data_IF_194988544467
#
_entry.id   IF_194988544467
#
_cell.length_a   1.000
_cell.length_b   1.000
_cell.length_c   1.000
_cell.angle_alpha   90.00
_cell.angle_beta   90.00
_cell.angle_gamma   90.00
#
_symmetry.space_group_name_H-M   'P 1'
#
loop_
_entity.id
_entity.type
_entity.pdbx_description
1 polymer ?
#
# COMPACT_ATOMS: atom_id res chain seq x y z
N UNK A 1 22.22 -4.60 -59.86
CA UNK A 1 22.77 -3.30 -60.00
C UNK A 1 21.93 -2.44 -60.41
N UNK A 2 21.16 -1.59 -60.25
CA UNK A 2 21.37 0.08 -59.90
C UNK A 2 21.07 0.35 -58.77
N UNK A 3 21.00 1.34 -57.97
CA UNK A 3 22.08 2.46 -57.10
C UNK A 3 21.44 2.75 -56.01
N UNK A 4 22.22 2.86 -55.15
CA UNK A 4 22.40 3.33 -53.54
C UNK A 4 21.38 4.83 -53.65
N UNK A 5 20.43 4.94 -52.84
CA UNK A 5 19.83 6.23 -52.36
C UNK A 5 20.26 6.59 -51.22
N UNK A 6 21.08 7.70 -51.21
CA UNK A 6 21.72 8.42 -49.82
C UNK A 6 20.39 8.68 -48.76
N UNK A 7 21.23 8.11 -47.60
CA UNK A 7 20.81 8.62 -46.30
C UNK A 7 20.46 10.34 -46.22
N UNK A 8 19.52 11.26 -46.19
CA UNK A 8 19.43 12.36 -46.07
C UNK A 8 19.01 12.71 -44.54
N UNK A 9 20.04 13.06 -43.53
CA UNK A 9 19.33 13.14 -42.14
C UNK A 9 18.31 14.10 -42.30
N UNK A 10 17.37 13.95 -41.02
CA UNK A 10 16.21 14.97 -40.92
C UNK A 10 17.09 16.30 -40.33
N UNK A 11 16.43 17.27 -41.06
CA UNK A 11 16.81 18.45 -40.48
C UNK A 11 16.07 18.61 -39.51
N UNK A 12 16.96 18.88 -37.74
CA UNK A 12 16.11 19.16 -36.68
C UNK A 12 15.62 21.05 -37.12
N UNK A 13 13.79 21.03 -36.70
CA UNK A 13 13.43 22.08 -36.94
C UNK A 13 13.93 23.26 -35.42
N UNK A 14 15.25 24.47 -36.06
CA UNK A 14 14.99 25.33 -35.22
C UNK A 14 13.91 26.00 -34.91
N UNK A 15 13.06 26.22 -33.71
CA UNK A 15 12.60 26.71 -33.13
C UNK A 15 12.68 28.40 -33.04
N UNK A 16 11.94 29.09 -33.37
CA UNK A 16 11.85 30.43 -33.48
C UNK A 16 12.26 31.18 -31.63
N UNK A 17 12.80 31.77 -31.88
CA UNK A 17 12.80 32.51 -30.05
C UNK A 17 12.02 33.54 -30.47
N UNK A 18 10.80 32.86 -29.49
CA UNK A 18 9.67 33.84 -28.51
C UNK A 18 10.72 34.59 -27.34
N UNK A 19 10.85 35.97 -28.01
CA UNK A 19 11.07 37.15 -26.84
C UNK A 19 10.12 36.56 -25.71
N UNK A 20 9.84 36.11 -24.97
CA UNK A 20 8.47 36.10 -24.06
C UNK A 20 8.83 37.31 -22.93
N UNK A 21 8.17 38.37 -22.95
CA UNK A 21 8.09 38.97 -21.67
C UNK A 21 7.75 38.44 -20.59
N UNK A 22 8.76 38.60 -19.82
CA UNK A 22 9.01 38.55 -18.44
C UNK A 22 7.69 38.52 -17.40
N UNK A 23 6.89 37.99 -17.91
CA UNK A 23 5.47 37.11 -16.90
C UNK A 23 6.25 37.33 -15.32
N UNK A 24 5.92 38.44 -14.84
CA UNK A 24 6.37 38.90 -13.20
C UNK A 24 5.08 37.41 -12.90
N UNK A 25 5.31 36.22 -12.15
CA UNK A 25 4.84 35.13 -11.70
C UNK A 25 3.68 35.95 -11.01
N UNK A 26 2.40 36.09 -11.29
CA UNK A 26 1.62 36.72 -10.16
C UNK A 26 1.46 35.74 -9.03
N UNK A 27 1.78 35.84 -8.13
CA UNK A 27 2.11 35.24 -7.08
C UNK A 27 0.37 34.95 -6.67
N UNK A 28 0.53 33.47 -5.99
CA UNK A 28 -0.60 32.93 -6.17
C UNK A 28 -0.90 33.52 -4.52
N UNK A 29 -2.83 33.64 -4.30
CA UNK A 29 -2.83 34.14 -3.45
C UNK A 29 -2.96 33.59 -2.11
N UNK A 30 -2.67 32.37 -2.01
CA UNK A 30 -1.88 31.83 -1.10
C UNK A 30 -0.11 31.79 -0.38
N UNK A 31 0.26 32.48 -1.66
CA UNK A 31 1.84 32.66 -1.52
C UNK A 31 1.74 34.08 -1.21
N UNK A 32 0.62 34.97 -1.01
CA UNK A 32 0.48 36.22 -0.38
C UNK A 32 0.51 35.96 1.05
N UNK A 33 -0.76 35.27 1.34
CA UNK A 33 -1.41 34.66 2.33
C UNK A 33 -0.03 34.46 3.64
N UNK A 34 0.83 33.18 3.21
CA UNK A 34 1.45 32.64 3.71
C UNK A 34 2.86 33.78 3.90
N UNK A 35 3.93 34.40 3.09
CA UNK A 35 4.62 35.58 3.30
C UNK A 35 4.13 36.60 4.08
N UNK A 36 2.43 36.97 4.33
CA UNK A 36 2.02 37.77 5.49
C UNK A 36 2.00 37.24 6.82
N UNK A 37 1.72 36.13 6.54
CA UNK A 37 2.09 35.18 7.76
C UNK A 37 2.79 34.85 8.41
N UNK A 38 4.25 34.68 7.62
CA UNK A 38 5.87 34.73 7.69
C UNK A 38 6.27 36.00 8.68
N UNK A 39 5.91 37.55 8.22
CA UNK A 39 6.02 38.63 8.48
C UNK A 39 5.21 38.88 10.06
N UNK A 40 3.99 38.16 10.37
CA UNK A 40 3.65 38.35 12.04
C UNK A 40 4.03 37.40 12.61
N UNK A 41 4.47 36.42 12.46
CA UNK A 41 4.65 34.86 13.31
C UNK A 41 5.94 34.41 12.53
N UNK A 42 6.92 33.89 14.08
CA UNK A 42 8.24 33.19 13.65
C UNK A 42 8.22 31.92 12.39
N UNK A 43 8.90 31.44 12.38
CA UNK A 43 9.18 30.04 11.64
C UNK A 43 8.81 28.80 11.99
N UNK A 44 9.31 28.75 13.67
CA UNK A 44 8.89 27.79 14.52
C UNK A 44 7.47 27.77 14.81
N UNK A 45 6.84 28.86 15.01
CA UNK A 45 5.51 29.10 15.55
C UNK A 45 4.65 28.79 14.34
N UNK A 46 4.45 28.78 12.95
CA UNK A 46 3.87 28.32 11.79
C UNK A 46 3.93 26.96 11.86
N UNK A 47 5.54 26.69 12.05
CA UNK A 47 5.72 25.21 11.89
C UNK A 47 5.24 24.24 12.86
N UNK A 48 4.45 25.04 13.95
CA UNK A 48 4.25 24.02 15.37
C UNK A 48 2.30 24.28 15.14
N UNK A 49 1.60 25.64 14.68
CA UNK A 49 0.33 25.26 14.51
C UNK A 49 0.12 25.32 13.04
N UNK A 50 0.58 25.16 12.44
CA UNK A 50 0.14 24.92 10.65
C UNK A 50 0.73 24.18 10.02
N UNK A 51 1.28 22.64 10.54
CA UNK A 51 2.51 22.00 9.91
C UNK A 51 1.97 21.19 8.42
N UNK A 52 0.86 20.90 8.20
CA UNK A 52 0.37 20.32 6.55
C UNK A 52 0.91 21.72 6.02
N UNK A 53 0.85 23.11 6.19
CA UNK A 53 0.63 24.28 5.78
C UNK A 53 2.61 24.85 5.23
N UNK A 54 3.32 24.39 6.35
CA UNK A 54 4.76 24.82 6.26
C UNK A 54 5.15 23.55 5.55
N UNK A 55 4.68 22.31 5.43
CA UNK A 55 5.32 20.94 4.72
C UNK A 55 4.97 21.20 3.34
N UNK A 56 3.82 21.49 2.95
CA UNK A 56 3.09 21.91 1.50
C UNK A 56 3.99 23.20 0.62
N UNK A 57 4.18 24.25 1.94
CA UNK A 57 5.20 25.21 1.58
C UNK A 57 6.81 25.25 1.25
N UNK A 58 7.14 24.41 1.86
CA UNK A 58 8.32 23.99 1.88
C UNK A 58 8.77 23.11 0.51
N UNK A 59 7.97 22.05 0.30
CA UNK A 59 7.62 20.83 -0.75
C UNK A 59 7.81 22.37 -2.48
N UNK A 60 6.78 23.19 -2.15
CA UNK A 60 6.63 24.14 -3.26
C UNK A 60 7.39 24.96 -3.62
N UNK A 61 8.51 25.46 -2.44
CA UNK A 61 9.52 26.31 -2.35
C UNK A 61 10.83 25.44 -2.95
N UNK A 62 11.35 24.32 -2.28
CA UNK A 62 12.24 23.21 -2.91
C UNK A 62 12.01 22.93 -4.31
N UNK A 63 10.55 22.59 -4.85
CA UNK A 63 10.52 22.46 -5.92
C UNK A 63 10.42 23.98 -7.30
N UNK A 64 10.56 25.08 -6.74
CA UNK A 64 10.70 26.11 -7.33
C UNK A 64 12.56 26.65 -7.27
N UNK A 65 12.92 26.52 -6.21
CA UNK A 65 14.19 26.90 -5.89
C UNK A 65 15.16 25.70 -6.57
N UNK A 66 14.85 24.54 -6.29
CA UNK A 66 15.31 23.72 -7.56
C UNK A 66 14.69 23.26 -9.19
N UNK A 67 14.15 24.00 -9.39
CA UNK A 67 12.73 24.03 -10.85
C UNK A 67 14.33 23.25 -11.94
N UNK A 68 15.21 23.67 -12.01
CA UNK A 68 16.45 22.77 -12.97
C UNK A 68 15.95 21.75 -12.82
N UNK A 69 16.53 21.14 -11.35
CA UNK A 69 16.82 19.49 -11.12
C UNK A 69 16.02 18.94 -11.01
N UNK A 70 14.82 19.40 -10.79
CA UNK A 70 13.41 18.57 -11.16
C UNK A 70 12.86 18.46 -12.44
N UNK A 71 12.92 19.12 -13.60
CA UNK A 71 12.68 19.01 -14.83
C UNK A 71 13.58 18.17 -15.01
N UNK A 72 15.06 18.54 -15.04
CA UNK A 72 16.01 17.48 -15.65
C UNK A 72 15.63 15.80 -15.15
N UNK A 73 15.63 15.71 -13.93
CA UNK A 73 14.81 14.47 -13.09
C UNK A 73 13.97 14.03 -13.98
N UNK A 74 12.69 14.80 -14.21
CA UNK A 74 11.14 14.29 -15.06
C UNK A 74 11.30 14.06 -16.12
N UNK A 75 12.65 14.41 -17.25
CA UNK A 75 12.76 14.68 -18.01
C UNK A 75 13.90 13.02 -18.45
N UNK A 76 14.63 12.68 -17.68
CA UNK A 76 15.44 11.76 -17.66
C UNK A 76 14.53 10.43 -16.89
N UNK A 77 13.44 10.66 -16.24
CA UNK A 77 12.53 9.34 -15.95
C UNK A 77 11.85 8.94 -17.27
N UNK A 78 11.40 10.12 -17.91
CA UNK A 78 10.71 9.91 -19.74
C UNK A 78 11.48 9.25 -20.50
N UNK A 79 12.58 9.89 -20.04
CA UNK A 79 14.08 8.77 -21.26
C UNK A 79 13.78 7.95 -21.04
N UNK A 80 14.01 7.35 -19.73
CA UNK A 80 13.93 5.68 -18.91
C UNK A 80 12.89 5.08 -19.68
N UNK A 81 11.75 5.99 -19.00
CA UNK A 81 10.63 4.88 -19.66
C UNK A 81 10.53 4.61 -21.16
N UNK A 82 10.70 5.50 -21.56
CA UNK A 82 10.95 5.53 -23.59
C UNK A 82 11.56 4.15 -23.85
N UNK A 83 13.17 4.20 -23.19
CA UNK A 83 13.78 3.72 -23.79
C UNK A 83 13.51 2.15 -23.01
N UNK A 84 12.83 1.93 -21.84
CA UNK A 84 12.27 0.77 -21.12
C UNK A 84 10.99 0.13 -22.09
N UNK A 85 10.18 0.48 -23.03
CA UNK A 85 9.25 0.64 -23.66
C UNK A 85 9.78 0.21 -25.52
N UNK A 86 10.81 1.02 -25.71
CA UNK A 86 11.26 -0.07 -26.57
C UNK A 86 12.32 -1.39 -26.58
N UNK A 87 12.87 -1.05 -25.44
CA UNK A 87 13.40 -2.00 -25.43
C UNK A 87 12.61 -3.86 -25.38
N UNK A 88 11.59 -3.54 -24.54
CA UNK A 88 10.26 -4.29 -24.05
C UNK A 88 9.60 -4.77 -25.83
N UNK A 89 9.25 -4.07 -26.86
CA UNK A 89 9.11 -4.18 -28.08
C UNK A 89 10.11 -4.88 -29.01
N UNK A 90 11.48 -4.46 -28.67
CA UNK A 90 12.89 -5.57 -29.24
C UNK A 90 12.39 -6.90 -28.91
N UNK A 91 12.56 -6.91 -27.58
CA UNK A 91 12.05 -8.64 -27.10
C UNK A 91 10.55 -9.18 -27.97
N UNK A 92 9.99 -8.76 -27.91
CA UNK A 92 8.38 -8.97 -28.38
C UNK A 92 8.69 -9.41 -29.98
N UNK A 93 9.64 -8.46 -30.77
CA UNK A 93 10.38 -8.36 -31.58
C UNK A 93 10.81 -9.88 -32.37
N UNK A 94 12.08 -9.90 -31.15
CA UNK A 94 13.12 -11.25 -31.33
C UNK A 94 12.18 -12.68 -31.32
N UNK A 95 11.03 -12.41 -30.38
CA UNK A 95 10.46 -13.96 -29.88
C UNK A 95 9.47 -14.17 -30.98
N UNK A 96 8.93 -13.03 -31.78
CA UNK A 96 8.03 -13.49 -32.89
C UNK A 96 8.99 -14.00 -34.41
N UNK A 97 10.27 -13.22 -34.39
CA UNK A 97 11.16 -13.33 -35.56
C UNK A 97 11.59 -14.70 -35.28
N UNK A 98 11.93 -15.17 -34.03
CA UNK A 98 12.70 -16.85 -33.52
C UNK A 98 11.47 -17.86 -33.86
N UNK A 99 10.30 -17.59 -33.60
CA UNK A 99 9.08 -18.27 -33.75
C UNK A 99 8.76 -18.56 -35.24
N UNK A 100 9.22 -17.40 -36.44
CA UNK A 100 8.86 -17.88 -37.25
C UNK A 100 10.20 -18.54 -37.99
N UNK A 101 10.87 -18.46 -37.63
CA UNK A 101 12.65 -19.32 -37.64
C UNK A 101 11.71 -20.76 -37.45
N UNK A 102 11.51 -21.36 -36.48
CA UNK A 102 11.73 -22.50 -35.62
C UNK A 102 10.38 -23.25 -36.39
N UNK A 103 9.10 -22.22 -36.91
CA UNK A 103 8.13 -22.83 -38.16
C UNK A 103 9.09 -23.32 -39.33
N UNK A 104 9.28 -22.52 -39.94
CA UNK A 104 10.56 -22.20 -41.27
C UNK A 104 11.02 -23.61 -41.37
N UNK A 105 11.73 -23.78 -40.10
CA UNK A 105 12.71 -25.07 -40.04
C UNK A 105 11.97 -26.48 -39.84
N UNK A 106 10.60 -26.60 -39.34
CA UNK A 106 9.55 -27.75 -39.27
C UNK A 106 9.48 -28.07 -40.94
N UNK A 107 8.68 -27.23 -41.53
CA UNK A 107 8.27 -27.03 -42.98
C UNK A 107 9.40 -27.31 -43.49
N UNK A 108 10.36 -27.01 -43.66
CA UNK A 108 11.81 -27.97 -44.11
C UNK A 108 11.83 -29.11 -43.89
N UNK A 109 11.73 -29.33 -42.87
CA UNK A 109 11.61 -31.38 -42.62
C UNK A 109 10.39 -32.02 -43.14
N UNK A 110 9.38 -31.19 -43.23
CA UNK A 110 8.39 -32.29 -43.49
C UNK A 110 8.55 -32.03 -45.32
N UNK A 111 8.88 -30.95 -45.85
CA UNK A 111 8.85 -31.11 -47.56
C UNK A 111 10.03 -32.52 -47.95
N UNK A 112 11.23 -32.15 -46.64
CA UNK A 112 12.38 -32.97 -47.09
C UNK A 112 11.75 -34.63 -46.61
N UNK A 113 11.07 -34.88 -45.90
CA UNK A 113 10.43 -36.11 -45.69
C UNK A 113 9.37 -36.68 -46.87
N UNK A 114 8.19 -36.11 -47.68
CA UNK A 114 8.15 -35.70 -48.31
C UNK A 114 8.40 -35.98 -49.62
N UNK A 115 9.54 -35.59 -49.68
CA UNK A 115 10.48 -36.02 -50.83
C UNK A 115 11.14 -36.68 -50.84
N UNK A 116 11.85 -37.56 -49.77
CA UNK A 116 12.22 -39.27 -49.70
C UNK A 116 11.36 -39.86 -50.21
N UNK A 117 10.12 -39.60 -49.66
CA UNK A 117 8.87 -40.76 -49.81
C UNK A 117 8.45 -41.06 -50.85
N UNK A 118 8.67 -39.73 -51.79
CA UNK A 118 8.37 -39.99 -53.54
C UNK A 118 9.40 -40.81 -53.91
N UNK A 119 10.78 -40.04 -54.01
CA UNK A 119 11.98 -41.24 -54.28
C UNK A 119 11.38 -42.53 -54.22
N UNK A 120 11.45 -42.56 -53.09
CA UNK A 120 11.42 -44.23 -52.09
C UNK A 120 10.20 -45.06 -52.87
N UNK A 121 8.67 -44.22 -53.31
CA UNK A 121 7.74 -44.62 -53.90
C UNK A 121 8.02 -44.86 -55.15
N UNK A 122 8.64 -44.05 -56.63
CA UNK A 122 9.17 -43.84 -57.56
C UNK A 122 10.63 -45.31 -58.07
N UNK A 123 11.26 -45.48 -56.76
CA UNK A 123 11.87 -46.71 -56.59
C UNK A 123 11.24 -48.13 -56.54
N UNK A 124 10.17 -48.01 -55.88
CA UNK A 124 9.53 -49.38 -55.67
C UNK A 124 9.09 -49.36 -57.11
N UNK A 125 8.01 -48.59 -58.01
CA UNK A 125 7.49 -48.78 -58.64
C UNK A 125 8.66 -49.07 -59.98
N UNK A 126 9.25 -48.41 -60.04
CA UNK A 126 10.77 -48.98 -60.77
C UNK A 126 11.69 -50.27 -60.88
N UNK A 127 10.79 -50.56 -59.89
CA UNK A 127 11.65 -52.22 -59.45
C UNK A 127 10.54 -52.95 -59.42
N UNK A 128 9.06 -53.12 -59.50
CA UNK A 128 7.95 -54.14 -59.71
C UNK A 128 7.90 -53.77 -61.59
N UNK A 129 7.82 -52.77 -61.89
CA UNK A 129 7.96 -52.88 -63.44
C UNK A 129 8.92 -53.20 -63.81
N UNK A 130 10.46 -53.71 -63.14
CA UNK A 130 11.74 -53.95 -63.97
C UNK A 130 11.04 -55.40 -63.80
N UNK A 131 10.66 -56.08 -62.43
CA UNK A 131 10.65 -57.21 -61.93
C UNK A 131 9.61 -57.89 -62.73
N UNK A 132 8.41 -57.07 -63.23
CA UNK A 132 7.60 -57.04 -64.49
C UNK A 132 7.80 -57.71 -65.94
N UNK A 133 8.56 -56.94 -66.01
CA UNK A 133 9.26 -57.34 -67.56
C UNK A 133 10.48 -58.59 -67.42
N UNK A 134 10.85 -58.80 -66.10
CA UNK A 134 11.70 -59.96 -66.44
C UNK A 134 11.12 -61.17 -66.40
N UNK A 135 9.47 -61.17 -65.58
CA UNK A 135 8.86 -62.35 -65.79
C UNK A 135 8.61 -62.78 -66.98
N UNK A 136 7.63 -61.40 -67.68
CA UNK A 136 7.53 -61.18 -69.28
C UNK A 136 8.82 -62.14 -70.07
N UNK A 137 10.21 -61.45 -69.88
CA UNK A 137 10.75 -61.73 -70.65
C UNK A 137 11.23 -63.32 -70.37
N UNK A 138 11.21 -64.02 -69.27
CA UNK A 138 11.58 -65.17 -69.21
C UNK A 138 10.12 -66.19 -69.37
N UNK A 139 8.92 -65.67 -69.50
CA UNK A 139 8.24 -66.64 -69.88
C UNK A 139 7.77 -66.56 -71.50
N UNK A 140 8.26 -65.23 -71.87
CA UNK A 140 8.70 -65.42 -73.86
C UNK A 140 9.65 -66.64 -74.12
N UNK A 141 11.00 -66.16 -73.30
CA UNK A 141 12.18 -67.17 -73.56
C UNK A 141 11.70 -68.59 -73.56
N UNK A 142 10.95 -69.25 -72.51
CA UNK A 142 10.18 -70.41 -71.73
C UNK A 142 10.11 -70.15 -72.85
N UNK A 143 8.62 -69.70 -73.32
CA UNK A 143 7.86 -70.22 -74.62
C UNK A 143 8.68 -70.47 -75.83
N UNK A 144 9.26 -69.49 -76.59
CA UNK A 144 9.92 -69.87 -77.37
C UNK A 144 11.55 -70.97 -77.40
N UNK A 145 12.10 -71.24 -76.05
CA UNK A 145 12.67 -72.34 -76.06
C UNK A 145 11.95 -73.25 -75.93
N UNK A 146 10.84 -73.96 -75.51
CA UNK A 146 9.60 -74.80 -75.82
C UNK A 146 8.84 -75.16 -77.06
N UNK A 147 9.00 -74.21 -78.27
CA UNK A 147 8.42 -73.87 -79.38
C UNK A 147 9.57 -74.21 -80.34
N UNK A 148 10.86 -74.29 -79.93
CA UNK A 148 11.74 -74.46 -80.68
C UNK A 148 12.52 -75.91 -80.58
N UNK A 149 12.14 -76.66 -79.60
CA UNK A 149 12.42 -77.92 -78.72
C UNK A 149 11.06 -78.55 -79.66
N UNK A 150 10.03 -78.12 -79.75
CA UNK A 150 8.77 -78.51 -80.07
C UNK A 150 9.15 -79.01 -81.55
N UNK A 151 9.73 -77.77 -82.46
CA UNK A 151 10.07 -78.11 -83.77
C UNK A 151 10.96 -78.56 -83.98
N UNK A 152 12.21 -79.05 -83.42
CA UNK A 152 12.87 -79.91 -82.89
C UNK A 152 13.04 -81.23 -82.87
N UNK A 153 11.69 -81.39 -81.88
CA UNK A 153 11.61 -83.00 -81.92
C UNK A 153 10.48 -83.56 -83.22
N UNK A 154 10.01 -82.40 -84.05
CA UNK A 154 8.79 -82.51 -84.62
C UNK A 154 10.08 -82.69 -85.76
N UNK A 155 11.07 -82.03 -86.37
CA UNK A 155 12.21 -82.44 -87.20
C UNK A 155 12.91 -83.56 -87.31
N UNK A 156 13.37 -83.71 -86.03
CA UNK A 156 14.10 -84.87 -85.42
C UNK A 156 13.49 -85.98 -86.02
N UNK A 157 11.64 -86.16 -85.58
CA UNK A 157 11.13 -87.41 -85.85
C UNK A 157 10.78 -87.40 -87.28
N UNK A 158 10.80 -85.68 -88.09
CA UNK A 158 10.47 -86.57 -89.42
C UNK A 158 11.79 -86.89 -89.99
N UNK A 159 12.98 -86.58 -89.59
CA UNK A 159 14.33 -86.78 -90.08
C UNK A 159 14.46 -88.02 -89.42
N UNK A 160 14.03 -88.42 -88.76
CA UNK A 160 14.12 -90.03 -88.43
C UNK A 160 13.01 -90.81 -89.23
N UNK A 161 12.01 -89.97 -89.78
CA UNK A 161 10.86 -91.13 -90.65
C UNK A 161 11.72 -91.19 -91.91
N UNK A 162 12.55 -89.88 -92.44
CA UNK A 162 12.89 -89.81 -93.50
C UNK A 162 14.19 -91.15 -93.33
N UNK A 163 15.10 -91.08 -92.83
CA UNK A 163 16.05 -91.57 -92.40
C UNK A 163 15.23 -93.18 -92.21
N UNK A 164 14.18 -93.64 -91.74
CA UNK A 164 13.75 -94.92 -91.59
C UNK A 164 13.23 -95.41 -92.51
N UNK A 165 12.63 -94.31 -93.74
CA UNK A 165 12.20 -94.55 -95.17
C UNK A 165 13.69 -95.14 -96.30
N UNK A 166 14.50 -94.65 -95.62
CA UNK A 166 16.06 -94.60 -96.71
C UNK A 166 16.66 -95.78 -95.97
N UNK A 167 16.45 -96.20 -94.37
CA UNK A 167 17.05 -96.99 -94.33
C UNK A 167 16.33 -98.48 -94.82
N UNK A 168 14.96 -98.30 -94.27
CA UNK A 168 14.51 -99.59 -95.46
C UNK A 168 14.34 -100.21 -96.46
N UNK A 169 15.13 -98.90 -97.52
CA UNK A 169 15.55 -99.28 -98.28
C UNK A 169 17.27 -99.87 -98.90
N UNK A 170 17.68 -98.98 -97.14
CA UNK A 170 19.40 -99.81 -97.53
C UNK A 170 19.68 -101.26 -96.66
N UNK A 171 18.22 -101.39 -95.49
CA UNK A 171 18.52 -102.69 -94.95
C UNK A 171 18.43 -103.67 -95.45
N UNK A 172 17.60 -103.72 -96.63
CA UNK A 172 17.50 -104.79 -97.67
C UNK A 172 19.14 -105.75 -97.97
N UNK A 173 19.92 -105.02 -98.00
CA UNK A 173 21.74 -105.06 -98.44
C UNK A 173 22.39 -105.41 -97.10
N UNK A 174 22.36 -104.86 -95.68
CA UNK A 174 23.40 -105.53 -95.07
C UNK A 174 23.15 -105.32 -93.46
N UNK A 175 22.92 -106.36 -92.80
CA UNK A 175 22.89 -106.57 -90.87
C UNK A 175 24.40 -107.09 -90.72
N UNK A 176 24.87 -107.04 -90.35
CA UNK A 176 24.71 -106.81 -88.45
C UNK A 176 25.53 -105.87 -87.44
N UNK A 177 26.56 -106.13 -88.13
CA UNK A 177 27.83 -104.82 -87.31
C UNK A 177 27.44 -103.63 -87.10
N UNK A 178 26.20 -102.86 -87.63
CA UNK A 178 25.96 -101.47 -86.71
C UNK A 178 25.09 -101.10 -85.92
N UNK A 179 24.91 -102.00 -85.08
CA UNK A 179 23.72 -101.82 -84.06
C UNK A 179 24.53 -102.11 -82.87
N UNK A 180 26.07 -102.01 -82.60
CA UNK A 180 26.32 -101.60 -81.36
C UNK A 180 27.35 -100.50 -81.05
N UNK A 181 27.18 -99.59 -82.16
CA UNK A 181 28.28 -98.25 -82.36
C UNK A 181 26.87 -97.19 -82.36
N UNK A 182 25.29 -97.27 -82.65
CA UNK A 182 24.44 -96.47 -82.54
C UNK A 182 24.16 -96.53 -80.67
N UNK A 183 24.27 -97.41 -80.07
CA UNK A 183 23.74 -97.30 -79.10
C UNK A 183 24.40 -96.36 -78.28
N UNK A 184 25.97 -96.81 -77.76
CA UNK A 184 26.73 -95.87 -77.23
C UNK A 184 26.86 -94.62 -77.59
N UNK A 185 27.29 -94.00 -78.84
CA UNK A 185 27.44 -92.98 -79.06
C UNK A 185 26.04 -91.34 -78.91
N UNK A 186 24.29 -92.71 -78.77
CA UNK A 186 23.22 -91.77 -78.85
C UNK A 186 23.20 -91.32 -77.27
N UNK A 187 23.20 -92.98 -76.22
CA UNK A 187 23.30 -92.62 -74.86
C UNK A 187 24.14 -91.71 -74.32
N UNK A 188 25.63 -91.78 -74.38
CA UNK A 188 26.43 -90.70 -73.94
C UNK A 188 26.04 -88.99 -73.86
N UNK A 189 25.50 -88.87 -75.17
CA UNK A 189 24.98 -87.27 -75.62
C UNK A 189 24.18 -86.76 -74.88
N UNK A 190 23.07 -87.78 -74.94
CA UNK A 190 21.69 -87.79 -73.99
C UNK A 190 21.93 -87.59 -72.87
N UNK A 191 22.83 -88.46 -72.11
CA UNK A 191 23.24 -88.16 -70.64
C UNK A 191 24.22 -86.51 -70.42
N UNK A 192 24.85 -86.43 -71.03
CA UNK A 192 25.40 -85.31 -71.11
C UNK A 192 24.70 -83.87 -71.33
N UNK A 193 23.75 -84.33 -72.33
CA UNK A 193 22.37 -83.14 -72.19
C UNK A 193 21.43 -83.17 -71.06
N UNK A 194 21.42 -84.05 -70.52
CA UNK A 194 20.59 -84.16 -69.27
C UNK A 194 21.02 -83.56 -68.22
N UNK A 195 22.55 -84.02 -67.87
CA UNK A 195 23.48 -83.34 -66.81
C UNK A 195 23.37 -81.64 -67.23
N UNK A 196 24.14 -81.65 -68.42
CA UNK A 196 23.50 -79.88 -68.30
C UNK A 196 22.34 -79.33 -68.17
N UNK A 197 21.53 -79.68 -68.81
CA UNK A 197 19.95 -79.16 -68.38
C UNK A 197 19.52 -79.47 -66.96
N UNK A 198 20.27 -80.33 -66.12
CA UNK A 198 20.27 -80.45 -64.38
C UNK A 198 21.03 -79.35 -63.92
N UNK A 199 21.98 -78.96 -64.36
CA UNK A 199 23.13 -77.95 -63.68
C UNK A 199 22.37 -76.88 -64.11
N UNK A 200 22.35 -76.42 -65.68
CA UNK A 200 21.71 -75.26 -65.86
C UNK A 200 20.48 -74.87 -64.98
N UNK A 201 19.36 -75.06 -64.89
CA UNK A 201 18.28 -75.52 -64.08
C UNK A 201 18.48 -74.78 -62.42
N UNK A 202 19.39 -76.01 -62.31
CA UNK A 202 20.08 -75.63 -60.73
C UNK A 202 20.50 -74.35 -60.53
N UNK A 203 21.55 -73.80 -61.68
CA UNK A 203 22.31 -72.17 -61.65
C UNK A 203 21.38 -71.19 -61.70
N UNK A 204 20.21 -71.77 -62.70
CA UNK A 204 19.45 -70.55 -62.95
C UNK A 204 18.17 -70.31 -61.62
N UNK A 205 17.76 -71.47 -60.82
CA UNK A 205 16.63 -71.68 -59.73
C UNK A 205 17.55 -70.73 -58.88
N UNK A 206 19.10 -70.82 -58.36
CA UNK A 206 19.63 -70.55 -57.95
C UNK A 206 19.73 -68.81 -57.55
N UNK A 207 20.09 -68.61 -59.18
CA UNK A 207 20.28 -67.62 -59.08
C UNK A 207 19.04 -66.51 -58.72
N UNK A 208 18.07 -66.97 -59.40
CA UNK A 208 16.28 -66.53 -58.71
C UNK A 208 15.97 -66.94 -57.66
N UNK A 209 16.88 -67.80 -56.99
CA UNK A 209 16.38 -67.24 -55.50
C UNK A 209 17.09 -66.38 -54.78
N UNK A 210 18.80 -66.26 -55.16
CA UNK A 210 18.85 -64.73 -54.44
C UNK A 210 18.35 -63.72 -55.20
N UNK A 211 18.31 -63.46 -56.34
CA UNK A 211 17.06 -62.06 -56.46
C UNK A 211 16.16 -61.94 -56.09
N UNK A 212 14.97 -63.11 -55.36
CA UNK A 212 13.96 -63.03 -54.83
C UNK A 212 14.26 -62.89 -53.61
N UNK A 213 15.62 -63.30 -52.75
CA UNK A 213 15.89 -62.94 -51.48
C UNK A 213 16.36 -61.57 -51.43
N UNK A 214 16.87 -61.05 -52.13
CA UNK A 214 17.64 -59.81 -52.28
C UNK A 214 16.30 -58.93 -52.78
N UNK A 215 15.33 -58.81 -52.94
CA UNK A 215 13.87 -57.91 -53.28
C UNK A 215 13.31 -58.76 -52.06
N UNK A 216 12.73 -59.62 -51.76
CA UNK A 216 12.39 -59.71 -50.18
C UNK A 216 12.87 -59.09 -49.15
N UNK A 217 14.59 -59.08 -49.18
CA UNK A 217 14.70 -58.01 -48.26
C UNK A 217 14.65 -56.35 -48.61
N UNK A 218 14.52 -56.02 -49.59
CA UNK A 218 14.51 -54.61 -49.60
C UNK A 218 13.12 -53.96 -49.71
N UNK A 219 11.49 -54.94 -49.97
CA UNK A 219 10.55 -54.73 -49.63
C UNK A 219 10.09 -54.94 -47.87
N UNK A 220 11.03 -55.70 -47.37
CA UNK A 220 11.50 -56.09 -45.75
C UNK A 220 11.62 -54.50 -45.55
N UNK A 221 12.98 -53.99 -45.42
CA UNK A 221 13.16 -52.20 -45.19
C UNK A 221 12.24 -51.48 -45.50
N UNK A 222 11.53 -51.53 -47.02
CA UNK A 222 10.39 -50.66 -47.17
C UNK A 222 9.47 -50.79 -46.12
N UNK A 223 8.34 -51.90 -45.85
CA UNK A 223 7.93 -51.56 -44.93
C UNK A 223 8.09 -51.58 -43.65
N UNK A 224 9.25 -51.94 -42.98
CA UNK A 224 9.62 -51.42 -41.62
C UNK A 224 10.00 -49.65 -41.56
N UNK A 225 10.36 -49.17 -42.58
CA UNK A 225 10.65 -47.71 -42.58
C UNK A 225 8.80 -46.94 -42.94
N UNK A 226 8.04 -47.37 -43.82
CA UNK A 226 6.41 -47.38 -43.70
C UNK A 226 6.13 -47.37 -42.01
N UNK A 227 6.55 -48.30 -41.83
CA UNK A 227 5.82 -48.53 -40.16
C UNK A 227 6.38 -48.09 -39.29
N UNK A 228 7.69 -47.81 -39.50
CA UNK A 228 7.99 -46.99 -38.56
C UNK A 228 7.70 -44.92 -38.46
N UNK A 229 7.75 -45.04 -39.94
CA UNK A 229 7.23 -43.40 -40.36
C UNK A 229 5.93 -43.12 -40.02
N UNK A 230 5.07 -44.00 -39.95
CA UNK A 230 3.67 -43.79 -39.68
C UNK A 230 3.18 -43.66 -38.08
N UNK A 231 3.88 -44.85 -37.20
CA UNK A 231 4.27 -44.77 -35.54
C UNK A 231 4.87 -43.26 -35.50
N UNK A 232 5.39 -42.72 -36.21
CA UNK A 232 6.18 -41.74 -35.70
C UNK A 232 5.36 -40.51 -36.45
N UNK A 233 4.28 -40.36 -37.45
CA UNK A 233 3.57 -39.95 -37.46
C UNK A 233 2.51 -39.30 -36.53
N UNK A 234 1.85 -40.38 -36.11
CA UNK A 234 1.32 -40.72 -35.08
C UNK A 234 1.56 -40.41 -33.49
N UNK A 235 2.81 -40.21 -33.51
CA UNK A 235 3.27 -39.89 -31.97
C UNK A 235 3.21 -38.41 -31.93
N UNK A 236 3.84 -37.74 -33.28
CA UNK A 236 3.84 -36.03 -33.33
C UNK A 236 2.56 -35.84 -33.50
N UNK A 237 1.15 -36.53 -34.17
CA UNK A 237 0.01 -35.98 -33.57
C UNK A 237 -0.61 -36.06 -32.61
N UNK A 238 -0.34 -36.80 -31.33
CA UNK A 238 -0.32 -36.97 -30.51
C UNK A 238 0.59 -35.53 -29.50
N UNK A 239 1.55 -35.73 -29.45
CA UNK A 239 2.32 -34.77 -29.11
C UNK A 239 1.47 -33.04 -29.53
N UNK A 240 1.17 -32.61 -30.92
CA UNK A 240 0.53 -31.79 -31.18
C UNK A 240 -0.96 -31.44 -30.61
N UNK A 241 -1.32 -32.69 -30.44
CA UNK A 241 -2.96 -32.47 -29.38
C UNK A 241 -2.79 -32.17 -28.23
N UNK A 242 -1.72 -32.61 -27.46
CA UNK A 242 -1.25 -32.28 -26.32
C UNK A 242 -0.78 -30.94 -25.95
N UNK A 243 0.40 -30.64 -26.99
CA UNK A 243 0.78 -28.94 -27.04
C UNK A 243 -0.53 -28.04 -26.71
N UNK A 244 -1.58 -28.07 -27.43
CA UNK A 244 -2.80 -27.67 -27.86
C UNK A 244 -3.38 -27.55 -26.77
N UNK A 245 -3.59 -28.61 -26.06
CA UNK A 245 -4.11 -29.16 -24.67
C UNK A 245 -3.73 -28.20 -23.35
N UNK A 246 -2.43 -28.24 -23.45
CA UNK A 246 -1.52 -27.49 -22.57
C UNK A 246 -1.23 -25.79 -23.12
N UNK A 247 -1.39 -25.31 -23.89
CA UNK A 247 -1.54 -24.42 -24.09
C UNK A 247 -3.26 -23.86 -23.97
N UNK A 248 -4.16 -24.72 -23.89
CA UNK A 248 -5.35 -23.71 -23.28
C UNK A 248 -5.24 -23.81 -21.83
N UNK A 249 -4.59 -24.67 -20.60
CA UNK A 249 -4.48 -24.51 -19.61
C UNK A 249 -3.37 -23.46 -19.18
N UNK A 250 -2.33 -22.77 -19.97
CA UNK A 250 -1.45 -22.28 -19.35
C UNK A 250 -1.91 -20.94 -19.88
N UNK A 251 -3.19 -20.43 -20.95
CA UNK A 251 -3.96 -19.21 -21.11
C UNK A 251 -4.80 -19.12 -19.78
N UNK A 252 -5.13 -20.48 -19.53
CA UNK A 252 -6.50 -19.69 -18.15
C UNK A 252 -5.18 -19.92 -16.74
N UNK A 253 -4.31 -20.57 -16.49
CA UNK A 253 -3.16 -19.96 -15.38
C UNK A 253 -2.61 -18.77 -16.04
N UNK A 254 -2.88 -18.20 -16.87
CA UNK A 254 -2.21 -16.33 -17.14
C UNK A 254 -3.69 -15.78 -16.81
N UNK A 255 -4.67 -16.45 -17.36
CA UNK A 255 -5.83 -15.16 -17.14
C UNK A 255 -6.43 -15.42 -15.29
N UNK A 256 -6.00 -16.29 -14.40
CA UNK A 256 -6.48 -16.83 -13.29
C UNK A 256 -4.80 -15.97 -12.45
N UNK A 257 -3.61 -15.90 -12.89
CA UNK A 257 -2.57 -14.75 -12.36
C UNK A 257 -3.01 -13.25 -12.64
N UNK A 258 -3.46 -13.23 -13.60
CA UNK A 258 -3.91 -11.80 -14.18
C UNK A 258 -5.01 -11.62 -13.37
N UNK A 259 -6.07 -12.06 -12.33
CA UNK A 259 -7.39 -12.12 -11.33
C UNK A 259 -6.49 -11.78 -10.42
N UNK A 260 -5.75 -12.88 -9.89
CA UNK A 260 -5.14 -12.90 -8.55
C UNK A 260 -4.34 -11.34 -8.43
N UNK A 261 -3.83 -10.92 -9.33
CA UNK A 261 -2.86 -9.60 -9.48
C UNK A 261 -3.85 -8.48 -8.86
N UNK A 262 -4.87 -8.44 -9.43
CA UNK A 262 -6.12 -7.25 -9.86
C UNK A 262 -6.71 -7.30 -7.87
N UNK A 263 -6.73 -8.78 -7.53
CA UNK A 263 -7.39 -9.13 -5.94
C UNK A 263 -6.12 -8.48 -5.20
N UNK A 264 -4.84 -8.87 -5.11
CA UNK A 264 -3.86 -8.48 -4.52
C UNK A 264 -3.52 -7.25 -4.48
N UNK A 265 -3.77 -5.92 -5.60
CA UNK A 265 -3.62 -4.75 -5.44
C UNK A 265 -4.95 -4.29 -4.56
N UNK A 266 -5.91 -4.42 -5.27
CA UNK A 266 -7.24 -3.90 -4.17
C UNK A 266 -6.99 -4.69 -2.84
N UNK A 267 -6.60 -5.67 -2.38
CA UNK A 267 -6.19 -5.90 -0.63
C UNK A 267 -4.86 -4.88 -0.33
N UNK A 268 -3.96 -4.97 -1.03
CA UNK A 268 -2.94 -3.64 -0.79
C UNK A 268 -3.19 -2.28 -0.47
N UNK A 269 -4.34 -1.76 -1.66
CA UNK A 269 -5.15 -0.89 -1.18
C UNK A 269 -6.05 -0.34 0.28
N UNK A 270 -6.58 -1.15 0.61
CA UNK A 270 -7.22 -1.74 1.22
C UNK A 270 -6.46 -1.85 2.71
N UNK A 271 -5.83 -2.29 2.92
CA UNK A 271 -4.27 -2.61 4.20
C UNK A 271 -3.97 -0.79 4.14
N UNK A 272 -3.82 -0.39 3.16
CA UNK A 272 -3.53 0.87 3.31
C UNK A 272 -4.09 1.70 4.20
N UNK A 273 -5.26 1.82 3.63
CA UNK A 273 -6.77 2.57 4.27
C UNK A 273 -6.82 2.08 5.83
N UNK A 274 -6.93 0.80 6.09
CA UNK A 274 -6.66 0.07 7.69
C UNK A 274 -5.30 0.70 8.44
N UNK A 275 -4.20 0.96 7.62
CA UNK A 275 -2.90 1.64 8.53
C UNK A 275 -2.92 3.50 8.56
N UNK A 276 -4.08 4.10 7.78
CA UNK A 276 -4.21 5.37 8.06
C UNK A 276 -5.03 5.48 9.31
N UNK A 277 -6.52 4.40 9.19
CA UNK A 277 -7.46 4.47 10.13
C UNK A 277 -6.73 4.15 11.63
N UNK A 278 -5.74 3.05 11.76
CA UNK A 278 -4.86 2.93 12.74
C UNK A 278 -3.75 3.88 13.52
N UNK A 279 -3.09 4.56 12.24
CA UNK A 279 -2.92 5.80 12.97
C UNK A 279 -3.72 6.80 13.54
N UNK A 280 -5.04 7.16 12.71
CA UNK A 280 -5.88 8.09 13.14
C UNK A 280 -6.75 7.44 14.79
N UNK A 281 -6.47 6.36 14.75
CA UNK A 281 -6.87 6.04 16.22
C UNK A 281 -5.84 6.32 17.04
N UNK A 282 -4.83 6.16 16.87
CA UNK A 282 -3.97 6.02 17.61
C UNK A 282 -3.57 7.54 18.06
N UNK A 283 -4.10 8.95 16.97
CA UNK A 283 -4.06 10.05 17.54
C UNK A 283 -5.29 10.60 18.66
N UNK A 284 -6.59 9.83 17.94
CA UNK A 284 -7.48 10.08 18.76
C UNK A 284 -6.82 9.43 20.16
N UNK A 285 -6.92 8.52 20.47
CA UNK A 285 -6.41 7.47 22.03
C UNK A 285 -5.30 8.73 22.55
N UNK A 286 -4.39 9.12 21.86
CA UNK A 286 -3.28 10.16 22.28
C UNK A 286 -4.29 11.60 23.00
N UNK A 287 -5.50 11.86 22.00
CA UNK A 287 -6.07 13.12 22.28
C UNK A 287 -7.12 13.18 23.34
N UNK A 288 -7.79 11.90 23.74
CA UNK A 288 -8.23 11.38 24.89
C UNK A 288 -7.69 11.12 26.03
N UNK A 289 -5.96 10.87 26.19
CA UNK A 289 -5.86 11.21 26.98
C UNK A 289 -5.19 12.27 27.49
N UNK A 290 -4.83 13.42 26.40
CA UNK A 290 -4.48 14.75 27.08
C UNK A 290 -5.64 15.16 27.78
N UNK A 291 -6.63 15.13 27.26
CA UNK A 291 -7.84 15.55 27.60
C UNK A 291 -8.62 14.86 29.09
N UNK A 292 -8.13 14.18 29.24
CA UNK A 292 -8.86 13.08 30.32
C UNK A 292 -7.57 13.77 31.55
N UNK A 293 -6.19 13.94 31.37
CA UNK A 293 -5.30 14.53 32.34
C UNK A 293 -5.79 15.78 32.52
N UNK A 294 -6.47 16.77 31.43
CA UNK A 294 -6.50 18.21 31.71
C UNK A 294 -7.38 17.99 32.61
N UNK A 295 -8.51 17.07 32.32
CA UNK A 295 -10.25 17.27 33.09
C UNK A 295 -9.70 16.91 34.44
N UNK A 296 -8.65 16.06 34.89
CA UNK A 296 -8.36 15.28 35.83
C UNK A 296 -7.47 16.47 37.07
N UNK A 297 -6.27 17.56 36.24
CA UNK A 297 -5.66 18.66 36.39
C UNK A 297 -6.77 19.92 36.48
N UNK A 298 -7.67 19.75 36.11
CA UNK A 298 -9.30 21.34 36.55
C UNK A 298 -10.15 20.42 37.92
N UNK A 299 -9.96 19.04 37.88
CA UNK A 299 -10.84 18.59 38.90
C UNK A 299 -10.24 18.89 40.41
N UNK A 300 -8.75 18.71 40.52
CA UNK A 300 -8.23 18.97 41.37
C UNK A 300 -7.71 20.39 41.89
N UNK A 301 -7.81 21.23 40.94
CA UNK A 301 -7.70 22.52 41.16
C UNK A 301 -8.61 23.18 41.46
N UNK A 302 -10.47 22.82 41.03
CA UNK A 302 -11.57 23.01 41.43
C UNK A 302 -11.82 22.85 42.92
N UNK A 303 -11.52 21.27 43.34
CA UNK A 303 -11.68 20.94 44.77
C UNK A 303 -10.50 22.08 45.55
N UNK A 304 -9.19 22.28 45.20
CA UNK A 304 -8.66 23.47 46.16
C UNK A 304 -9.07 24.64 46.44
N UNK A 305 -9.70 25.38 44.79
CA UNK A 305 -10.70 26.47 44.92
C UNK A 305 -11.45 26.52 46.03
N UNK A 306 -12.80 25.28 45.77
CA UNK A 306 -13.67 25.57 46.89
C UNK A 306 -13.25 25.22 48.45
N UNK A 307 -12.15 24.54 48.72
CA UNK A 307 -11.69 24.37 50.00
C UNK A 307 -10.46 25.73 50.28
N UNK A 308 -10.42 26.23 49.14
CA UNK A 308 -9.87 27.77 49.88
C UNK A 308 -11.39 28.94 50.01
N UNK A 309 -11.85 28.82 49.12
CA UNK A 309 -13.12 29.55 49.00
C UNK A 309 -13.84 29.36 50.57
N UNK A 310 -14.20 28.16 51.11
CA UNK A 310 -14.51 27.52 52.34
C UNK A 310 -13.95 28.17 53.46
N UNK A 311 -12.74 28.64 53.61
CA UNK A 311 -11.84 28.93 54.45
C UNK A 311 -11.91 30.56 54.47
N UNK A 312 -12.18 30.78 53.36
CA UNK A 312 -12.22 32.50 53.39
C UNK A 312 -13.67 32.53 53.82
N UNK A 313 -14.85 32.16 53.41
CA UNK A 313 -15.96 32.37 54.03
C UNK A 313 -16.13 32.03 55.44
N UNK A 314 -15.57 31.08 56.16
CA UNK A 314 -15.27 30.87 57.13
C UNK A 314 -14.08 31.67 57.83
N UNK A 315 -13.46 32.46 57.64
CA UNK A 315 -12.66 33.63 58.38
C UNK A 315 -13.29 35.23 58.26
N UNK A 316 -14.08 35.36 57.13
CA UNK A 316 -15.04 36.52 57.04
C UNK A 316 -16.20 36.10 57.67
N UNK A 317 -16.72 35.00 57.81
CA UNK A 317 -17.67 34.98 59.61
C UNK A 317 -17.15 35.07 60.42
N UNK A 318 -15.75 34.84 60.88
CA UNK A 318 -15.37 35.27 62.04
C UNK A 318 -15.14 36.16 62.35
N UNK A 319 -14.80 37.07 61.48
CA UNK A 319 -14.54 38.27 61.65
C UNK A 319 -15.59 39.37 62.02
N UNK A 320 -17.31 39.08 60.50
CA UNK A 320 -18.00 39.73 60.79
C UNK A 320 -18.77 39.34 62.82
N UNK A 321 -18.84 38.37 62.72
CA UNK A 321 -19.38 38.02 64.62
C UNK A 321 -17.93 38.82 65.16
N UNK A 322 -17.16 38.89 64.90
CA UNK A 322 -16.26 39.59 66.07
C UNK A 322 -16.50 41.00 66.37
N UNK A 323 -16.80 41.77 64.93
CA UNK A 323 -17.13 43.08 64.69
C UNK A 323 -18.49 43.22 65.47
N UNK A 324 -19.40 42.40 64.98
CA UNK A 324 -20.93 42.40 65.21
C UNK A 324 -21.06 42.42 67.13
N UNK A 325 -20.04 41.82 67.56
CA UNK A 325 -19.82 41.43 69.39
C UNK A 325 -18.90 42.77 69.78
N UNK A 326 -18.36 43.26 69.00
CA UNK A 326 -17.87 44.54 69.65
C UNK A 326 -19.00 45.43 69.53
N UNK A 327 -19.01 45.38 68.62
CA UNK A 327 -20.59 46.35 68.04
C UNK A 327 -21.46 46.71 69.60
N UNK A 328 -22.16 45.75 69.95
CA UNK A 328 -23.14 45.62 70.53
C UNK A 328 -22.81 45.45 71.98
N UNK A 329 -21.07 45.79 72.25
CA UNK A 329 -20.54 45.63 73.76
C UNK A 329 -21.10 47.37 73.60
N UNK A 330 -20.21 47.98 72.66
CA UNK A 330 -19.88 49.59 72.25
C UNK A 330 -21.94 49.70 72.17
N UNK A 331 -22.94 49.18 72.15
CA UNK A 331 -24.59 49.65 71.97
C UNK A 331 -24.64 49.27 73.71
N UNK A 332 -24.59 48.20 74.08
CA UNK A 332 -24.67 48.12 75.94
C UNK A 332 -23.67 49.70 76.69
N UNK A 333 -22.50 50.21 76.37
CA UNK A 333 -21.85 50.75 76.93
C UNK A 333 -22.30 52.01 76.50
N UNK A 334 -23.13 52.36 75.51
CA UNK A 334 -24.04 53.99 75.44
C UNK A 334 -25.32 53.65 76.03
N UNK A 335 -25.75 52.55 76.11
CA UNK A 335 -27.28 52.57 76.53
C UNK A 335 -27.13 52.76 77.81
N UNK A 336 -25.84 52.14 78.81
CA UNK A 336 -25.76 52.35 79.97
C UNK A 336 -25.04 53.70 80.49
N UNK A 337 -24.35 54.61 79.37
CA UNK A 337 -24.14 56.45 80.04
C UNK A 337 -25.33 56.84 79.83
N UNK A 338 -26.05 56.49 78.56
CA UNK A 338 -27.44 56.88 78.63
C UNK A 338 -28.31 57.09 79.92
N UNK A 339 -28.43 56.00 80.11
CA UNK A 339 -29.38 55.71 81.65
C UNK A 339 -28.69 56.18 82.95
N UNK A 340 -27.47 56.52 83.33
CA UNK A 340 -26.82 57.19 83.81
C UNK A 340 -27.11 58.54 83.95
N UNK A 341 -26.94 59.14 82.41
CA UNK A 341 -27.46 60.90 82.20
C UNK A 341 -29.00 60.58 82.32
N UNK A 342 -29.50 60.43 82.27
CA UNK A 342 -31.22 60.46 83.01
C UNK A 342 -31.26 60.33 84.26
N UNK A 343 -30.72 59.44 84.78
CA UNK A 343 -30.79 59.01 86.57
C UNK A 343 -30.33 60.43 86.74
N UNK A 344 -28.91 61.07 86.44
CA UNK A 344 -27.84 62.09 87.09
C UNK A 344 -29.09 63.23 86.80
N UNK A 345 -29.92 63.72 85.37
CA UNK A 345 -30.96 64.43 85.07
C UNK A 345 -31.97 64.70 86.23
N UNK A 346 -32.36 63.49 86.71
CA UNK A 346 -33.37 63.54 87.68
C UNK A 346 -32.95 63.99 88.96
N UNK A 347 -31.94 64.92 89.70
CA UNK A 347 -31.33 65.41 90.88
C UNK A 347 -31.22 66.84 90.69
N UNK A 348 -30.98 67.34 88.97
CA UNK A 348 -30.74 68.72 88.79
C UNK A 348 -31.55 69.68 88.94
N UNK A 349 -31.42 70.61 89.21
CA UNK A 349 -32.05 71.69 89.38
C UNK A 349 -33.09 72.24 88.27
N UNK A 350 -34.28 72.89 88.28
CA UNK A 350 -34.91 73.35 86.72
C UNK A 350 -34.37 74.21 86.13
N UNK A 351 -33.28 75.02 86.62
CA UNK A 351 -32.09 75.98 86.13
C UNK A 351 -31.65 75.36 85.62
N UNK A 352 -30.82 74.10 85.77
CA UNK A 352 -29.62 73.29 85.24
C UNK A 352 -30.20 72.62 84.14
N UNK A 353 -31.51 72.22 84.26
CA UNK A 353 -32.16 71.46 82.87
C UNK A 353 -32.35 72.06 81.46
N UNK A 354 -32.74 73.36 82.31
CA UNK A 354 -32.89 74.41 81.11
C UNK A 354 -32.20 75.00 80.31
N UNK A 355 -31.21 75.17 81.11
CA UNK A 355 -29.76 76.07 80.90
C UNK A 355 -28.66 74.82 81.44
N UNK A 356 -28.47 73.93 80.96
CA UNK A 356 -27.48 73.16 81.28
C UNK A 356 -26.24 73.29 81.06
N UNK A 357 -25.96 74.73 80.80
CA UNK A 357 -24.37 75.68 80.20
C UNK A 357 -24.57 76.78 80.47
N UNK A 358 -24.25 77.50 81.44
CA UNK A 358 -24.21 79.28 81.19
C UNK A 358 -23.32 79.96 79.95
N UNK A 359 -24.35 80.52 79.52
CA UNK A 359 -23.86 81.96 78.68
C UNK A 359 -22.66 81.95 78.30
N UNK A 360 -21.51 82.36 79.73
CA UNK A 360 -20.25 82.74 80.24
C UNK A 360 -19.41 81.75 79.59
N UNK A 361 -19.68 80.22 79.22
CA UNK A 361 -19.34 79.11 78.83
C UNK A 361 -18.80 79.62 77.21
N UNK A 362 -19.55 79.48 76.98
CA UNK A 362 -19.70 79.90 75.25
C UNK A 362 -18.89 80.89 74.97
N UNK A 363 -18.36 81.69 75.77
CA UNK A 363 -17.60 82.81 75.54
C UNK A 363 -15.87 82.55 76.02
N UNK A 364 -15.64 81.58 77.08
CA UNK A 364 -13.98 81.29 77.51
C UNK A 364 -13.92 80.04 76.10
N UNK A 365 -12.62 80.86 75.15
CA UNK A 365 -11.71 79.87 74.67
C UNK A 365 -10.58 79.79 75.73
N UNK A 366 -11.08 78.08 75.74
CA UNK A 366 -10.14 77.61 76.60
C UNK A 366 -8.75 76.75 75.93
N UNK A 367 -7.43 77.81 76.07
CA UNK A 367 -6.52 77.39 75.11
C UNK A 367 -6.07 75.47 75.31
N UNK A 368 -6.83 75.23 74.14
CA UNK A 368 -6.22 72.98 74.40
C UNK A 368 -5.13 73.20 73.49
N UNK A 369 -4.19 72.49 74.07
CA UNK A 369 -3.35 71.82 73.39
C UNK A 369 -3.66 71.24 72.34
N UNK A 370 -3.20 71.60 71.49
CA UNK A 370 -3.50 70.57 69.47
C UNK A 370 -3.08 69.28 69.36
N UNK A 371 -2.38 68.75 70.97
CA UNK A 371 -2.58 67.37 70.58
C UNK A 371 -3.31 66.52 71.21
N UNK A 372 -4.21 66.92 71.53
CA UNK A 372 -5.56 65.72 71.44
C UNK A 372 -6.89 66.69 71.60
N UNK A 373 -7.30 66.74 70.39
CA UNK A 373 -8.43 67.32 69.55
C UNK A 373 -10.02 66.61 70.09
N UNK A 374 -9.63 65.43 70.73
CA UNK A 374 -10.78 64.71 71.14
C UNK A 374 -11.58 64.53 72.20
N UNK A 375 -10.77 66.09 73.54
CA UNK A 375 -11.48 65.88 74.68
C UNK A 375 -12.07 67.45 74.51
N UNK A 376 -12.08 68.12 73.77
CA UNK A 376 -12.69 69.69 73.30
C UNK A 376 -14.17 69.19 73.21
N UNK A 377 -14.79 68.26 73.00
CA UNK A 377 -15.75 67.96 73.11
C UNK A 377 -16.61 67.60 74.38
N UNK A 378 -15.79 67.37 75.43
CA UNK A 378 -15.94 67.39 77.14
C UNK A 378 -16.00 68.37 78.10
N UNK A 379 -15.26 69.46 77.47
CA UNK A 379 -15.08 70.75 78.34
C UNK A 379 -16.11 71.43 78.96
N UNK A 380 -17.53 71.32 78.09
CA UNK A 380 -18.80 71.83 78.67
C UNK A 380 -19.55 70.56 79.71
N UNK A 381 -19.11 69.38 79.68
CA UNK A 381 -19.79 68.49 80.93
C UNK A 381 -18.75 68.93 82.03
N UNK A 382 -17.34 68.80 81.74
CA UNK A 382 -16.23 69.07 82.51
C UNK A 382 -16.88 70.28 83.42
N UNK A 383 -17.01 71.91 82.92
CA UNK A 383 -17.18 73.11 83.59
C UNK A 383 -18.28 72.51 84.21
N UNK A 384 -19.50 71.92 83.56
CA UNK A 384 -21.08 71.26 84.48
C UNK A 384 -20.83 70.67 86.06
N UNK A 385 -19.74 70.17 86.01
CA UNK A 385 -19.56 69.38 86.91
C UNK A 385 -18.66 69.88 87.64
N UNK A 386 -17.77 71.19 87.39
CA UNK A 386 -16.74 71.99 88.25
C UNK A 386 -18.09 72.89 89.04
N UNK A 387 -19.59 73.36 88.19
CA UNK A 387 -20.22 74.37 88.93
C UNK A 387 -21.28 73.37 89.77
N UNK A 388 -21.47 72.22 89.92
CA UNK A 388 -21.93 70.87 90.61
C UNK A 388 -21.49 71.06 92.06
N UNK A 389 -19.87 70.68 91.63
CA UNK A 389 -18.75 70.69 93.16
C UNK A 389 -19.20 71.78 93.78
N UNK A 390 -19.05 73.30 93.41
CA UNK A 390 -19.19 74.37 94.18
C UNK A 390 -20.37 74.88 94.96
N UNK A 391 -21.27 74.22 93.93
CA UNK A 391 -22.81 74.07 94.62
C UNK A 391 -22.83 73.45 95.66
N UNK A 392 -22.57 72.02 95.67
CA UNK A 392 -22.09 71.65 96.82
C UNK A 392 -21.45 71.57 98.05
N UNK A 393 -20.21 72.32 97.87
CA UNK A 393 -19.52 73.01 98.78
C UNK A 393 -19.93 74.15 99.49
N UNK A 394 -20.53 75.09 98.63
CA UNK A 394 -21.40 76.15 99.20
C UNK A 394 -22.26 75.41 99.95
N UNK A 395 -22.89 74.44 99.66
CA UNK A 395 -24.32 73.96 100.73
C UNK A 395 -23.81 73.34 101.69
N UNK A 396 -22.63 73.04 101.94
CA UNK A 396 -22.13 71.75 102.49
C UNK A 396 -21.23 73.26 104.00
N UNK A 397 -20.98 73.88 103.16
CA UNK A 397 -20.09 75.27 104.33
C UNK A 397 -21.56 75.90 105.22
N UNK A 398 -22.73 76.14 104.19
CA UNK A 398 -23.99 76.71 104.89
C UNK A 398 -24.59 75.86 105.86
N UNK A 399 -24.26 74.65 105.44
CA UNK A 399 -24.74 73.31 106.74
C UNK A 399 -24.13 73.31 107.92
N UNK A 400 -22.80 73.82 108.08
CA UNK A 400 -21.61 74.16 108.78
C UNK A 400 -22.15 75.06 109.75
N UNK A 401 -22.16 76.49 109.30
CA UNK A 401 -22.89 77.44 109.58
C UNK A 401 -23.97 77.18 110.80
N UNK A 402 -25.16 76.51 109.98
CA UNK A 402 -26.32 76.46 110.74
C UNK A 402 -26.64 75.55 111.95
N UNK A 403 -25.44 74.98 111.41
CA UNK A 403 -25.14 73.45 112.81
C UNK A 403 -24.16 74.29 113.82
N UNK A 404 -22.94 75.38 113.64
CA UNK A 404 -22.87 76.53 114.46
C UNK A 404 -24.15 76.85 115.15
N UNK A 405 -24.74 77.81 114.68
CA UNK A 405 -25.95 78.37 115.07
C UNK A 405 -26.34 78.16 115.68
N UNK A 406 -26.71 76.51 115.71
CA UNK A 406 -27.98 75.80 116.56
C UNK A 406 -27.44 75.63 117.34
N UNK A 407 -25.93 75.05 117.79
CA UNK A 407 -25.38 74.64 118.94
C UNK A 407 -24.99 76.24 119.98
N UNK A 408 -24.96 76.91 119.23
CA UNK A 408 -24.85 78.62 119.44
C UNK A 408 -26.44 78.70 120.82
N UNK A 409 -27.63 78.90 119.67
CA UNK A 409 -28.58 79.03 120.11
C UNK A 409 -29.06 77.76 121.50
N UNK A 410 -29.08 76.61 121.04
CA UNK A 410 -28.71 75.86 121.99
C UNK A 410 -28.24 75.83 123.39
N UNK A 411 -27.13 76.69 123.27
CA UNK A 411 -26.14 76.97 124.67
C UNK A 411 -26.82 78.14 125.42
N UNK A 412 -27.38 79.26 124.32
CA UNK A 412 -27.99 80.44 124.93
C UNK A 412 -29.41 80.00 125.52
N UNK A 413 -29.97 79.06 124.94
CA UNK A 413 -31.34 78.56 125.54
C UNK A 413 -31.02 77.89 126.59
N UNK A 414 -30.15 77.00 127.08
CA UNK A 414 -29.81 76.44 127.98
C UNK A 414 -29.36 77.11 129.13
N UNK A 415 -28.67 78.06 129.15
CA UNK A 415 -27.98 79.07 129.67
C UNK A 415 -29.40 80.24 130.45
N UNK A 416 -30.12 80.66 129.66
CA UNK A 416 -31.01 80.98 130.23
C UNK A 416 -32.58 80.71 131.01
N UNK A 417 -32.76 79.19 130.55
CA UNK A 417 -32.97 77.99 131.19
C UNK A 417 -32.64 77.85 132.46
N UNK A 418 -31.58 77.78 132.84
CA UNK A 418 -30.38 77.15 133.65
C UNK A 418 -30.58 78.54 134.49
N UNK A 419 -30.76 80.16 134.13
CA UNK A 419 -31.13 81.07 135.02
C UNK A 419 -32.39 81.48 135.55
N UNK A 420 -33.40 81.09 134.26
CA UNK A 420 -35.00 80.83 135.10
C UNK A 420 -35.34 79.98 136.60
N UNK A 421 -34.79 78.72 136.48
CA UNK A 421 -34.42 77.67 137.28
C UNK A 421 -33.96 77.83 138.56
N UNK A 422 -33.38 79.04 138.49
CA UNK A 422 -32.93 79.39 139.98
C UNK A 422 -33.84 80.61 140.62
#
# INVERSE_FOLDING_TARGET
>A
MPPKKGLQKPKTPSTPGSKGKKKVAKKTTWEIIMEQTLEEFDEDTVKEQYPQVFEAFHLTTQEKTYDGAFKEMKHEWHVYKYCNDLKDMYISKLKDDHMLLEEQKNIMKIVEMEHIDDMLANYIDTVDRAIETYKDRRDRLMRERFTFMNRNFRSAHEDVEYVMQAKDVMMKEHHEEMNHLKGVQTFEKDEQIKKSKAELRVVLKDALKDMLDKFCQIRSIYCTYITNTEKKRRAFSQLKAKDRSDDIIIEKLRDKIASLHIEKEYITKKMKIEYINASKIEDLESEKGTLVDMLGKMRIQLKQDYAEDGARLMHLTNLCNSVIEELQEQERLVEKILKYIILSHKYETLSEKIQPYSTMIERIDIAFNDDFPEYRDLDKFLFRMAQIEIHVDYMKSLLEKYQDQERELKALVSDAVSKFYV
#
